data_IF_646564560341
#
_entry.id   IF_646564560341
#
_cell.length_a   1.000
_cell.length_b   1.000
_cell.length_c   1.000
_cell.angle_alpha   90.00
_cell.angle_beta   90.00
_cell.angle_gamma   90.00
#
_symmetry.space_group_name_H-M   'P 1'
#
loop_
_entity.id
_entity.type
_entity.pdbx_description
1 polymer ?
#
# COMPACT_ATOMS: atom_id res chain seq x y z
N UNK A 1 20.78 44.04 1.19
CA UNK A 1 21.06 43.60 0.81
C UNK A 1 20.84 42.27 0.65
N UNK A 2 19.62 41.63 0.01
CA UNK A 2 19.10 40.38 0.09
C UNK A 2 19.63 39.04 -1.23
N UNK A 3 20.36 38.33 -0.29
CA UNK A 3 20.99 37.21 -0.87
C UNK A 3 19.96 36.04 -1.72
N UNK A 4 20.66 36.21 -3.14
CA UNK A 4 20.29 35.06 -3.82
C UNK A 4 20.30 33.77 -2.83
N UNK A 5 19.27 33.10 -3.03
CA UNK A 5 19.29 31.80 -2.62
C UNK A 5 19.35 31.17 -4.16
N UNK A 6 20.13 30.19 -4.50
CA UNK A 6 20.63 29.22 -5.35
C UNK A 6 19.93 28.33 -5.31
N UNK A 7 18.67 28.28 -6.03
CA UNK A 7 17.87 27.39 -6.16
C UNK A 7 18.66 26.38 -6.65
N UNK A 8 19.29 24.99 -5.86
CA UNK A 8 19.60 23.56 -6.27
C UNK A 8 19.01 22.96 -7.50
N UNK A 9 19.80 22.44 -8.20
CA UNK A 9 19.24 21.78 -9.76
C UNK A 9 18.44 20.86 -9.12
N UNK A 10 17.05 20.73 -9.09
CA UNK A 10 16.18 19.89 -8.98
C UNK A 10 16.19 18.91 -10.09
N UNK A 11 16.28 17.51 -10.10
CA UNK A 11 15.98 16.30 -10.68
C UNK A 11 15.31 16.58 -12.36
N UNK A 12 16.55 16.55 -13.16
CA UNK A 12 15.20 16.58 -14.24
C UNK A 12 14.59 15.44 -14.71
N UNK A 13 12.74 15.94 -14.86
CA UNK A 13 11.89 14.96 -14.80
C UNK A 13 11.10 15.37 -16.18
N UNK A 14 10.94 14.69 -17.49
CA UNK A 14 10.02 14.86 -18.30
C UNK A 14 10.17 14.14 -19.60
N UNK A 15 9.48 13.74 -20.24
CA UNK A 15 9.48 12.70 -21.47
C UNK A 15 10.78 13.04 -22.07
N UNK A 16 11.09 11.90 -22.89
CA UNK A 16 12.11 11.53 -24.08
C UNK A 16 11.77 10.89 -25.16
N UNK A 17 11.73 11.99 -26.19
CA UNK A 17 11.11 11.21 -27.76
C UNK A 17 11.32 12.21 -28.77
N UNK A 18 10.78 12.04 -29.75
CA UNK A 18 10.38 13.28 -30.41
C UNK A 18 8.86 13.76 -31.08
N UNK A 19 9.20 15.12 -31.41
CA UNK A 19 8.27 15.84 -31.15
C UNK A 19 8.32 16.62 -32.73
N UNK A 20 7.28 15.77 -33.25
CA UNK A 20 7.04 16.42 -34.48
C UNK A 20 6.09 17.90 -34.45
N UNK A 21 6.51 18.84 -35.69
CA UNK A 21 6.15 20.12 -35.42
C UNK A 21 6.35 21.01 -36.76
N UNK A 22 4.71 20.93 -37.44
CA UNK A 22 5.01 21.56 -38.39
C UNK A 22 5.53 20.78 -39.61
N UNK A 23 5.65 19.54 -39.57
CA UNK A 23 6.72 18.65 -40.57
C UNK A 23 7.90 19.01 -39.82
N UNK A 24 8.86 19.47 -39.31
CA UNK A 24 10.41 19.33 -38.65
C UNK A 24 9.43 18.13 -37.53
N UNK A 25 10.88 17.28 -37.00
CA UNK A 25 11.52 16.47 -36.50
C UNK A 25 12.30 16.74 -35.31
N UNK A 26 11.71 17.20 -33.94
CA UNK A 26 12.42 17.81 -32.82
C UNK A 26 13.07 16.86 -31.35
N UNK A 27 14.27 16.59 -31.23
CA UNK A 27 14.21 16.03 -30.02
C UNK A 27 14.01 16.55 -29.22
N UNK A 28 13.36 15.37 -28.13
CA UNK A 28 13.06 15.66 -26.70
C UNK A 28 13.58 14.83 -26.06
N UNK A 29 14.83 15.72 -24.85
CA UNK A 29 15.40 14.85 -23.96
C UNK A 29 14.73 15.16 -22.09
N UNK A 30 14.05 14.44 -21.53
CA UNK A 30 14.00 15.03 -20.25
C UNK A 30 12.88 16.12 -20.59
N UNK A 31 11.69 16.04 -21.65
CA UNK A 31 11.22 17.07 -21.46
C UNK A 31 11.86 18.27 -22.11
N UNK A 32 12.84 18.73 -22.06
CA UNK A 32 13.96 19.56 -23.38
C UNK A 32 13.34 19.38 -24.10
N UNK A 33 12.96 20.30 -25.10
CA UNK A 33 12.84 20.71 -26.82
C UNK A 33 14.27 21.40 -27.38
N UNK A 34 14.68 20.41 -28.51
CA UNK A 34 15.73 21.19 -29.26
C UNK A 34 15.51 20.81 -30.62
N UNK A 35 15.86 22.13 -31.06
CA UNK A 35 16.23 22.72 -32.66
C UNK A 35 17.63 22.75 -33.03
N UNK A 36 17.91 21.66 -33.90
CA UNK A 36 19.62 21.79 -34.15
C UNK A 36 20.53 21.85 -33.00
N UNK A 37 20.54 21.14 -32.17
CA UNK A 37 20.93 21.01 -30.85
C UNK A 37 20.70 22.15 -29.86
N UNK A 38 19.68 23.19 -29.93
CA UNK A 38 19.58 24.09 -28.97
C UNK A 38 18.39 23.76 -28.32
N UNK A 39 18.25 24.68 -27.23
CA UNK A 39 17.01 24.64 -26.25
C UNK A 39 15.77 25.27 -26.78
N UNK A 40 14.80 24.88 -27.14
CA UNK A 40 13.24 26.01 -27.74
C UNK A 40 12.35 25.94 -27.09
N UNK A 41 12.51 24.94 -26.27
CA UNK A 41 11.59 24.85 -25.09
C UNK A 41 11.23 23.46 -24.13
N UNK A 42 9.67 23.41 -23.68
CA UNK A 42 9.84 22.05 -22.53
C UNK A 42 8.77 21.28 -22.76
N UNK A 43 8.36 20.19 -23.05
CA UNK A 43 7.32 19.50 -23.10
C UNK A 43 7.34 18.99 -21.94
N UNK A 44 6.18 18.91 -20.89
CA UNK A 44 5.39 18.05 -20.06
C UNK A 44 4.75 16.69 -20.37
N UNK A 45 4.68 15.97 -19.61
CA UNK A 45 4.29 14.20 -19.43
C UNK A 45 2.77 14.21 -20.10
N UNK A 46 1.95 15.42 -19.39
CA UNK A 46 0.49 15.85 -19.15
C UNK A 46 0.14 16.46 -20.29
N UNK A 47 1.05 17.09 -21.60
CA UNK A 47 0.83 17.39 -22.85
C UNK A 47 1.20 18.66 -22.63
N UNK A 48 1.50 20.00 -22.10
CA UNK A 48 1.64 21.00 -22.46
C UNK A 48 2.98 21.17 -23.07
N UNK A 49 3.36 22.28 -23.71
CA UNK A 49 4.10 22.63 -24.05
C UNK A 49 4.49 23.91 -23.88
N UNK A 50 5.69 24.50 -23.44
CA UNK A 50 6.11 25.56 -22.89
C UNK A 50 6.94 25.74 -23.84
N UNK A 51 7.22 27.16 -24.55
CA UNK A 51 7.69 27.30 -25.82
C UNK A 51 7.33 28.85 -26.01
N UNK A 52 8.76 29.76 -25.64
CA UNK A 52 8.79 31.09 -25.84
C UNK A 52 8.01 32.07 -24.28
N UNK A 53 7.89 31.45 -23.40
CA UNK A 53 7.08 31.31 -22.22
C UNK A 53 5.61 31.30 -22.81
N UNK A 54 5.33 30.88 -23.24
CA UNK A 54 3.66 30.54 -23.87
C UNK A 54 3.64 29.05 -24.10
N UNK A 55 2.98 28.37 -22.60
CA UNK A 55 2.27 27.58 -22.21
C UNK A 55 0.56 26.87 -22.39
N UNK A 56 1.19 25.92 -23.48
CA UNK A 56 -0.80 25.30 -24.10
C UNK A 56 -0.24 24.18 -24.49
N UNK A 57 -1.40 23.15 -24.02
CA UNK A 57 -1.67 21.84 -24.59
C UNK A 57 -1.08 21.84 -25.98
N UNK A 58 -0.53 20.54 -26.51
CA UNK A 58 0.12 20.36 -27.68
C UNK A 58 -1.07 20.48 -28.50
N UNK A 59 -2.33 19.84 -28.40
CA UNK A 59 -3.28 19.58 -29.50
C UNK A 59 -4.21 21.04 -29.25
N UNK A 60 -3.59 21.75 -28.69
CA UNK A 60 -3.49 23.45 -29.74
C UNK A 60 -2.41 24.18 -30.50
N UNK A 61 -1.57 23.44 -30.92
CA UNK A 61 -0.83 23.44 -32.02
C UNK A 61 -1.04 22.71 -33.07
N UNK A 62 -1.29 22.97 -34.09
CA UNK A 62 -2.02 22.22 -35.56
C UNK A 62 -0.87 21.49 -35.62
N UNK A 63 -0.52 20.34 -36.16
CA UNK A 63 -0.43 19.18 -36.70
C UNK A 63 1.21 19.14 -35.13
N UNK A 64 1.28 19.41 -34.40
CA UNK A 64 2.07 18.53 -33.10
C UNK A 64 1.79 17.31 -32.94
N UNK A 65 2.56 16.58 -32.82
CA UNK A 65 2.76 15.29 -32.15
C UNK A 65 4.06 15.29 -31.31
N UNK A 66 3.58 14.45 -30.20
CA UNK A 66 4.76 13.68 -29.71
C UNK A 66 4.93 12.13 -29.24
N UNK A 67 5.93 11.14 -29.86
CA UNK A 67 5.96 9.85 -29.55
C UNK A 67 7.53 9.53 -29.05
N UNK A 68 7.31 9.17 -27.57
CA UNK A 68 8.24 8.80 -26.62
C UNK A 68 8.15 8.14 -25.68
N UNK A 69 8.46 8.14 -24.63
CA UNK A 69 8.24 7.86 -23.13
C UNK A 69 7.70 8.84 -22.34
N UNK A 70 7.30 8.34 -20.87
CA UNK A 70 7.60 9.10 -19.89
C UNK A 70 8.72 9.53 -18.76
N UNK A 71 8.90 10.04 -17.39
CA UNK A 71 10.02 9.80 -17.15
C UNK A 71 10.13 8.43 -16.22
N UNK A 72 9.31 7.85 -16.82
CA UNK A 72 9.34 6.39 -15.88
C UNK A 72 9.69 5.34 -16.99
N UNK A 73 9.62 5.67 -18.20
CA UNK A 73 9.87 4.44 -19.32
C UNK A 73 8.92 3.91 -20.06
N UNK A 74 7.74 4.72 -19.49
CA UNK A 74 6.40 3.91 -20.11
C UNK A 74 6.26 4.74 -21.68
N UNK A 75 5.78 4.34 -22.37
CA UNK A 75 5.40 4.50 -23.56
C UNK A 75 4.12 6.35 -23.59
N UNK A 76 4.44 7.18 -23.99
CA UNK A 76 3.87 7.84 -24.16
C UNK A 76 3.68 8.47 -25.60
N UNK A 77 2.06 8.74 -25.89
CA UNK A 77 1.93 9.35 -27.31
C UNK A 77 1.00 10.63 -26.69
N UNK A 78 1.34 11.44 -27.59
CA UNK A 78 0.29 12.83 -27.19
C UNK A 78 -0.01 12.92 -28.97
N UNK A 79 -1.34 12.67 -28.72
CA UNK A 79 -2.46 12.79 -30.17
C UNK A 79 -2.35 14.56 -30.45
N UNK A 80 -2.70 14.61 -31.67
CA UNK A 80 -3.52 15.76 -32.52
C UNK A 80 -4.39 16.34 -31.82
N UNK A 81 -5.55 15.64 -31.38
CA UNK A 81 -6.92 15.86 -31.54
C UNK A 81 -7.52 15.89 -29.96
N UNK A 82 -8.57 16.81 -29.91
CA UNK A 82 -9.23 16.14 -28.23
C UNK A 82 -9.94 15.30 -28.04
N UNK A 83 -9.30 14.26 -27.38
CA UNK A 83 -10.03 12.73 -27.20
C UNK A 83 -10.24 13.23 -25.86
N UNK A 84 -11.47 13.36 -25.05
CA UNK A 84 -11.78 13.34 -24.07
C UNK A 84 -12.31 14.61 -23.38
N UNK A 85 -12.79 13.93 -21.56
CA UNK A 85 -12.90 15.94 -21.26
C UNK A 85 -11.98 16.33 -20.67
N UNK A 86 -12.16 17.66 -20.38
CA UNK A 86 -11.40 18.50 -19.45
C UNK A 86 -12.07 19.36 -18.06
N UNK A 87 -11.52 19.35 -17.37
CA UNK A 87 -11.97 19.81 -16.06
C UNK A 87 -10.99 19.32 -14.57
N UNK A 88 -11.89 19.30 -13.50
CA UNK A 88 -10.92 19.47 -12.56
C UNK A 88 -11.50 17.82 -11.54
N UNK A 89 -10.77 16.97 -11.43
CA UNK A 89 -10.80 15.78 -10.98
C UNK A 89 -10.31 15.70 -9.16
N UNK A 90 -10.70 15.38 -8.06
CA UNK A 90 -10.45 15.04 -6.75
C UNK A 90 -10.76 13.52 -6.76
N UNK A 91 -9.55 13.34 -7.23
CA UNK A 91 -9.34 11.59 -6.49
C UNK A 91 -8.20 10.97 -5.24
N UNK A 92 -9.18 10.69 -4.62
CA UNK A 92 -9.35 10.48 -2.94
C UNK A 92 -8.75 11.69 -2.27
N UNK A 93 -9.21 12.69 -2.68
CA UNK A 93 -8.97 14.32 -1.92
C UNK A 93 -7.57 14.79 -2.74
N UNK A 94 -7.20 14.22 -3.57
CA UNK A 94 -6.12 14.63 -4.15
C UNK A 94 -6.79 15.32 -5.95
N UNK A 95 -5.94 16.69 -5.42
CA UNK A 95 -6.47 17.56 -6.91
C UNK A 95 -5.41 17.46 -8.09
N UNK A 96 -6.56 16.52 -9.34
CA UNK A 96 -5.67 16.57 -10.60
C UNK A 96 -6.32 17.25 -11.64
N UNK A 97 -5.89 17.77 -12.56
CA UNK A 97 -6.02 18.39 -13.36
C UNK A 97 -6.66 17.75 -15.02
N UNK A 98 -7.87 17.30 -15.72
CA UNK A 98 -8.06 16.89 -16.67
C UNK A 98 -8.14 17.54 -17.91
N UNK A 99 -6.91 17.46 -18.61
CA UNK A 99 -7.44 18.03 -19.87
C UNK A 99 -7.36 17.29 -21.44
N UNK A 100 -8.48 17.27 -22.00
CA UNK A 100 -8.82 16.71 -23.49
C UNK A 100 -8.12 14.94 -23.01
N UNK A 101 -8.85 14.98 -21.70
CA UNK A 101 -9.01 13.16 -21.50
C UNK A 101 -7.73 12.33 -20.23
N UNK A 102 -6.86 13.40 -20.49
CA UNK A 102 -4.94 13.39 -20.43
C UNK A 102 -5.55 13.78 -17.90
N UNK A 103 -5.33 13.03 -17.53
CA UNK A 103 -5.10 12.95 -15.79
C UNK A 103 -3.69 13.65 -15.47
N UNK A 104 -3.67 14.74 -15.43
CA UNK A 104 -2.29 15.69 -14.88
C UNK A 104 -2.28 15.52 -13.57
N UNK A 105 -0.84 15.75 -12.83
CA UNK A 105 -0.60 16.58 -11.40
C UNK A 105 -0.53 17.84 -11.66
N UNK A 106 -0.83 18.85 -10.50
CA UNK A 106 -0.43 20.54 -10.57
C UNK A 106 1.22 20.15 -11.02
N UNK A 107 1.99 19.42 -11.03
CA UNK A 107 2.98 19.94 -11.75
C UNK A 107 3.78 19.00 -12.94
N UNK A 108 2.04 18.71 -13.72
CA UNK A 108 2.05 18.33 -14.92
C UNK A 108 2.80 17.01 -15.37
N UNK A 109 2.93 15.97 -14.08
CA UNK A 109 3.21 14.49 -14.67
C UNK A 109 1.52 13.90 -14.87
N UNK A 110 2.05 12.92 -15.76
CA UNK A 110 0.82 12.37 -16.64
C UNK A 110 0.85 10.70 -14.95
N UNK A 111 -1.02 11.00 -15.22
CA UNK A 111 -1.12 9.68 -14.35
C UNK A 111 -2.09 8.75 -14.57
N UNK A 112 -2.95 9.54 -15.65
CA UNK A 112 -3.97 8.81 -16.08
C UNK A 112 -4.09 9.17 -17.40
N UNK A 113 -5.58 8.28 -17.98
CA UNK A 113 -6.79 9.09 -19.09
C UNK A 113 -7.91 8.64 -18.04
N UNK A 114 -8.59 9.37 -18.46
CA UNK A 114 -10.31 9.59 -18.57
C UNK A 114 -11.34 9.99 -20.24
N UNK A 115 -12.05 9.14 -20.06
CA UNK A 115 -13.32 9.31 -21.25
C UNK A 115 -14.66 9.89 -20.85
N UNK A 116 -15.18 9.84 -22.11
CA UNK A 116 -16.43 11.38 -21.87
C UNK A 116 -17.69 9.70 -21.17
N UNK A 117 -17.13 8.88 -20.94
CA UNK A 117 -18.05 7.89 -19.71
C UNK A 117 -17.91 8.02 -18.07
N UNK A 118 -16.77 8.58 -18.42
CA UNK A 118 -16.03 8.83 -16.66
C UNK A 118 -15.19 7.40 -16.42
N UNK A 119 -14.97 6.66 -17.62
CA UNK A 119 -13.68 5.84 -17.16
C UNK A 119 -12.28 6.17 -17.07
N UNK A 120 -12.01 5.82 -15.63
CA UNK A 120 -10.33 6.54 -15.62
C UNK A 120 -9.43 4.91 -15.80
N UNK A 121 -8.28 5.38 -16.46
CA UNK A 121 -6.98 4.10 -16.72
C UNK A 121 -5.73 4.99 -16.07
N UNK A 122 -5.68 4.16 -15.30
CA UNK A 122 -4.04 4.82 -14.67
C UNK A 122 -3.03 4.46 -15.05
N UNK A 123 -1.71 5.01 -15.14
CA UNK A 123 -0.42 4.53 -15.64
C UNK A 123 0.62 4.05 -14.21
N UNK A 124 0.42 2.63 -14.17
CA UNK A 124 1.15 2.22 -13.63
C UNK A 124 2.75 2.16 -14.02
N UNK A 125 3.67 2.54 -13.06
CA UNK A 125 5.10 3.36 -12.91
C UNK A 125 5.44 2.62 -12.46
N UNK A 126 5.11 1.26 -11.74
CA UNK A 126 6.42 0.21 -10.91
C UNK A 126 6.35 -0.98 -12.51
N UNK A 127 5.26 -1.32 -12.73
CA UNK A 127 5.02 -1.92 -13.42
C UNK A 127 5.26 -2.00 -14.90
N UNK A 128 5.26 -0.78 -15.17
CA UNK A 128 5.62 -0.37 -16.77
C UNK A 128 4.18 -0.42 -17.48
N UNK A 129 3.34 -0.49 -17.15
CA UNK A 129 1.93 -0.73 -17.52
C UNK A 129 1.06 0.64 -17.91
N UNK A 130 1.08 1.21 -19.13
CA UNK A 130 0.84 2.57 -19.87
C UNK A 130 -1.06 2.62 -19.37
N UNK A 131 -1.58 1.89 -19.49
CA UNK A 131 -3.28 1.88 -19.47
C UNK A 131 -3.61 0.53 -18.54
N UNK A 132 -3.96 1.09 -17.25
CA UNK A 132 -4.56 0.03 -16.05
C UNK A 132 -6.27 0.33 -16.12
N UNK A 133 -7.23 -0.17 -16.84
CA UNK A 133 -8.24 0.30 -16.77
C UNK A 133 -9.09 -0.29 -15.01
N UNK A 134 -9.24 1.19 -14.44
CA UNK A 134 -9.86 1.21 -12.65
C UNK A 134 -11.36 -0.01 -12.89
N UNK A 135 -11.71 -0.09 -11.94
CA UNK A 135 -12.74 -0.98 -11.67
C UNK A 135 -13.40 -0.21 -10.47
N UNK A 136 -14.68 -0.93 -9.90
CA UNK A 136 -15.20 -0.79 -8.80
C UNK A 136 -14.17 -1.28 -7.46
N UNK A 137 -13.52 -1.73 -7.50
CA UNK A 137 -12.33 -2.44 -7.04
C UNK A 137 -10.96 -1.59 -6.47
N UNK A 138 -10.93 -1.47 -7.30
CA UNK A 138 -9.36 -0.55 -8.28
C UNK A 138 -9.68 0.71 -7.52
N UNK A 139 -10.68 1.49 -7.86
CA UNK A 139 -10.90 2.82 -8.09
C UNK A 139 -11.10 3.51 -7.09
N UNK A 140 -10.70 4.84 -6.44
CA UNK A 140 -11.17 5.32 -5.12
C UNK A 140 -12.07 6.43 -5.58
N UNK A 141 -12.53 7.15 -4.16
CA UNK A 141 -13.29 8.07 -4.03
C UNK A 141 -13.00 9.28 -5.19
N UNK A 142 -13.86 9.39 -6.51
CA UNK A 142 -13.37 10.73 -7.77
C UNK A 142 -15.03 11.26 -7.86
N UNK A 143 -14.20 12.36 -8.10
CA UNK A 143 -15.40 13.86 -8.10
C UNK A 143 -14.87 14.76 -9.36
N UNK A 144 -15.27 14.30 -10.73
CA UNK A 144 -15.08 15.12 -11.84
C UNK A 144 -16.03 16.10 -11.64
N UNK A 145 -15.71 17.61 -12.21
CA UNK A 145 -16.42 18.90 -13.09
C UNK A 145 -15.73 19.16 -13.94
N UNK A 146 -16.44 19.23 -14.95
CA UNK A 146 -16.10 19.79 -16.42
C UNK A 146 -16.77 19.93 -17.69
N UNK A 147 -16.17 19.14 -18.38
CA UNK A 147 -17.01 19.34 -20.01
C UNK A 147 -16.46 18.27 -20.38
N UNK A 148 -17.29 17.16 -21.25
CA UNK A 148 -17.09 16.37 -22.27
C UNK A 148 -16.30 17.33 -24.07
N UNK A 149 -15.66 16.28 -24.73
CA UNK A 149 -15.44 16.66 -25.57
C UNK A 149 -16.28 17.34 -26.58
N UNK A 150 -17.15 17.04 -26.41
CA UNK A 150 -18.40 17.68 -27.23
C UNK A 150 -18.70 19.07 -26.85
N UNK A 151 -18.03 19.29 -25.37
CA UNK A 151 -18.43 20.76 -24.80
C UNK A 151 -19.41 20.73 -24.05
N UNK A 152 -20.49 19.72 -23.71
CA UNK A 152 -21.61 19.68 -22.40
C UNK A 152 -20.89 19.40 -21.23
N UNK A 153 -21.53 20.22 -20.53
CA UNK A 153 -21.17 20.25 -19.01
C UNK A 153 -20.89 18.45 -18.42
N UNK A 154 -20.01 18.36 -17.34
CA UNK A 154 -19.91 16.82 -17.27
C UNK A 154 -19.33 17.19 -15.52
N UNK A 155 -20.46 16.11 -15.09
CA UNK A 155 -20.25 16.09 -13.63
C UNK A 155 -20.49 14.70 -13.56
N UNK A 156 -19.13 13.69 -12.72
CA UNK A 156 -19.23 12.18 -12.44
C UNK A 156 -18.62 12.25 -11.39
N UNK A 157 -19.46 10.95 -10.16
CA UNK A 157 -18.68 11.03 -8.78
C UNK A 157 -18.94 9.22 -8.59
N UNK A 158 -18.12 9.04 -8.55
CA UNK A 158 -17.87 7.25 -8.04
C UNK A 158 -17.71 7.65 -6.59
N UNK A 159 -17.77 6.94 -5.70
CA UNK A 159 -18.05 6.90 -3.71
C UNK A 159 -18.02 5.55 -3.87
N UNK A 160 -17.22 4.73 -3.13
CA UNK A 160 -17.10 3.82 -2.72
C UNK A 160 -18.17 2.98 -1.46
N UNK A 161 -18.66 2.26 -1.62
CA UNK A 161 -19.86 1.89 -0.20
C UNK A 161 -18.72 2.40 1.21
N UNK A 162 -19.87 2.39 1.92
CA UNK A 162 -19.52 2.70 3.42
C UNK A 162 -18.31 3.77 3.36
N UNK A 163 -18.05 4.79 2.94
CA UNK A 163 -17.33 5.69 2.68
C UNK A 163 -17.58 6.73 3.42
N UNK A 164 -16.39 7.01 4.30
CA UNK A 164 -16.77 8.69 5.35
C UNK A 164 -15.57 9.44 4.93
N UNK A 165 -16.03 10.68 4.49
CA UNK A 165 -15.73 11.75 3.95
C UNK A 165 -15.12 12.10 4.58
N UNK A 166 -14.48 12.73 5.87
CA UNK A 166 -13.99 12.55 6.85
C UNK A 166 -12.63 11.97 6.82
N UNK A 167 -12.45 10.80 6.15
CA UNK A 167 -11.45 9.79 6.49
C UNK A 167 -10.47 9.04 4.98
N UNK A 168 -9.27 8.89 5.51
CA UNK A 168 -8.80 8.85 4.24
C UNK A 168 -8.86 7.31 3.58
N UNK A 169 -8.41 6.74 3.15
CA UNK A 169 -9.04 5.22 2.06
C UNK A 169 -8.42 4.38 3.46
N UNK A 170 -7.16 3.69 3.73
CA UNK A 170 -6.93 3.37 4.75
C UNK A 170 -7.56 3.27 6.04
N UNK A 171 -8.52 4.08 6.55
CA UNK A 171 -8.94 4.61 7.60
C UNK A 171 -10.22 3.68 7.36
N UNK A 172 -11.11 4.63 6.07
CA UNK A 172 -12.37 3.53 5.51
C UNK A 172 -12.20 2.18 5.14
N UNK A 173 -10.89 1.39 4.57
CA UNK A 173 -10.84 0.24 4.31
C UNK A 173 -10.91 -0.29 6.02
N UNK A 174 -10.01 -0.07 6.78
CA UNK A 174 -10.05 -0.36 8.14
C UNK A 174 -11.46 -0.58 8.84
N UNK A 175 -12.26 0.13 8.94
CA UNK A 175 -13.46 0.62 9.46
C UNK A 175 -14.43 -0.96 8.54
N UNK A 176 -14.23 -1.23 7.29
CA UNK A 176 -14.99 -1.99 6.22
C UNK A 176 -14.65 -3.03 6.75
N UNK A 177 -13.46 -3.64 7.50
CA UNK A 177 -12.94 -4.94 7.92
C UNK A 177 -13.21 -4.98 9.30
N UNK A 178 -13.36 -3.98 10.18
CA UNK A 178 -13.75 -4.32 11.10
C UNK A 178 -15.68 -4.26 11.65
N UNK A 179 -16.34 -5.29 11.94
CA UNK A 179 -17.31 -5.72 11.91
C UNK A 179 -17.56 -4.71 13.61
N UNK A 180 -18.68 -3.87 13.43
CA UNK A 180 -19.18 -2.85 15.03
C UNK A 180 -17.98 -2.11 14.97
N UNK A 181 -16.81 -2.01 13.82
CA UNK A 181 -15.91 -0.56 14.58
C UNK A 181 -16.57 0.56 15.30
N UNK A 182 -17.35 1.14 14.81
CA UNK A 182 -18.20 2.73 15.37
C UNK A 182 -18.47 2.07 16.91
N UNK A 183 -18.79 1.11 17.31
CA UNK A 183 -18.96 0.56 18.83
C UNK A 183 -17.73 1.15 19.63
N UNK A 184 -16.71 0.51 19.55
CA UNK A 184 -15.40 0.61 20.14
C UNK A 184 -14.95 1.64 20.73
N UNK A 185 -14.30 1.71 22.08
CA UNK A 185 -14.08 3.20 22.71
C UNK A 185 -12.71 3.66 21.94
N UNK A 186 -12.36 4.64 21.64
CA UNK A 186 -11.20 5.73 21.37
C UNK A 186 -10.00 5.10 21.39
N UNK A 187 -9.48 4.78 22.47
CA UNK A 187 -8.13 3.77 22.59
C UNK A 187 -7.82 2.58 21.95
N UNK A 188 -9.34 1.78 21.44
CA UNK A 188 -9.74 0.39 21.02
C UNK A 188 -9.34 1.10 19.32
N UNK A 189 -9.92 1.90 18.78
CA UNK A 189 -10.60 2.77 17.15
C UNK A 189 -8.33 2.99 17.10
N UNK A 190 -8.15 3.92 18.29
CA UNK A 190 -6.47 3.97 17.71
C UNK A 190 -5.99 2.79 17.68
N UNK A 191 -5.61 1.72 18.52
CA UNK A 191 -4.91 0.87 18.32
C UNK A 191 -5.38 -0.07 16.81
N UNK A 192 -6.33 -0.51 16.37
CA UNK A 192 -6.98 -0.80 15.27
C UNK A 192 -6.55 -0.03 14.17
N UNK A 193 -6.43 0.91 14.14
CA UNK A 193 -6.06 2.35 12.89
C UNK A 193 -4.71 2.04 12.74
N UNK A 194 -3.60 1.43 14.21
CA UNK A 194 -2.20 1.74 14.12
C UNK A 194 -2.06 0.42 13.56
N UNK A 195 -2.67 -0.42 13.98
CA UNK A 195 -2.14 -1.99 14.04
C UNK A 195 -2.72 -2.26 12.07
N UNK A 196 -3.20 -1.74 11.61
CA UNK A 196 -3.90 -2.54 10.58
C UNK A 196 -3.54 -1.22 8.97
N UNK A 197 -2.91 -0.22 9.54
CA UNK A 197 -2.68 1.05 8.36
C UNK A 197 -1.93 0.64 7.44
N UNK A 198 -0.79 -0.09 7.58
CA UNK A 198 0.63 -0.36 6.26
C UNK A 198 -0.49 -1.60 5.41
N UNK A 199 -1.17 -2.16 5.80
CA UNK A 199 -1.87 -3.04 5.48
C UNK A 199 -2.96 -2.67 4.44
N UNK A 200 -3.70 -1.68 5.33
CA UNK A 200 -5.01 -0.69 4.37
C UNK A 200 -4.72 -0.13 3.04
N UNK A 201 -3.34 0.72 3.69
CA UNK A 201 -2.76 1.68 2.39
C UNK A 201 -2.16 0.85 1.80
N UNK A 202 -1.34 -0.41 1.97
CA UNK A 202 -0.82 -1.08 0.69
C UNK A 202 -2.01 -1.90 -0.47
N UNK A 203 -3.48 -1.88 0.31
CA UNK A 203 -4.00 -2.56 -1.00
C UNK A 203 -4.71 -4.10 -0.39
N UNK A 204 -3.43 -4.22 0.59
CA UNK A 204 -3.54 -5.57 0.98
C UNK A 204 -5.11 -6.20 1.75
N UNK A 205 -5.14 -5.39 2.64
CA UNK A 205 -6.25 -5.36 3.20
C UNK A 205 -7.66 -6.08 2.86
N UNK A 206 -7.67 -5.24 1.84
CA UNK A 206 -9.23 -5.12 0.83
C UNK A 206 -8.74 -6.84 0.06
N UNK A 207 -7.57 -7.16 -0.41
CA UNK A 207 -7.69 -8.30 -1.04
C UNK A 207 -7.89 -9.34 0.06
N UNK A 208 -7.10 -9.67 0.68
CA UNK A 208 -7.19 -10.64 1.59
C UNK A 208 -8.93 -10.63 2.39
N UNK A 209 -9.75 -9.91 2.94
CA UNK A 209 -11.10 -9.62 3.53
C UNK A 209 -12.18 -10.03 1.76
N UNK A 210 -11.79 -9.52 0.53
CA UNK A 210 -12.83 -9.84 -0.56
C UNK A 210 -12.26 -11.59 -0.82
N UNK A 211 -11.03 -11.73 -0.51
CA UNK A 211 -10.70 -13.63 -0.86
C UNK A 211 -11.15 -14.32 0.04
N UNK A 212 -11.95 -14.07 0.92
CA UNK A 212 -12.65 -14.69 2.04
C UNK A 212 -14.18 -15.23 1.41
N UNK A 213 -14.04 -14.15 0.53
CA UNK A 213 -16.25 -14.41 -0.12
C UNK A 213 -16.51 -13.28 0.67
N UNK A 214 -18.11 -13.27 0.45
CA UNK A 214 -18.91 -12.42 1.41
C UNK A 214 -18.95 -13.06 2.55
N UNK A 215 -18.98 -12.27 4.02
CA UNK A 215 -18.47 -12.63 5.53
C UNK A 215 -19.86 -13.39 6.03
N UNK A 216 -20.65 -14.07 5.05
CA UNK A 216 -21.71 -14.86 5.63
C UNK A 216 -21.43 -16.08 5.10
N UNK A 217 -20.47 -16.67 4.34
CA UNK A 217 -20.10 -18.04 4.10
C UNK A 217 -18.89 -18.28 4.45
N UNK A 218 -18.56 -19.28 5.55
CA UNK A 218 -17.63 -19.51 5.63
C UNK A 218 -16.46 -19.79 6.87
N UNK A 219 -16.73 -20.33 7.59
CA UNK A 219 -16.34 -20.51 9.38
C UNK A 219 -14.37 -20.55 9.02
N UNK A 220 -13.71 -19.53 9.85
CA UNK A 220 -12.39 -19.67 10.22
C UNK A 220 -12.91 -19.38 12.01
N UNK A 221 -12.73 -20.81 12.22
CA UNK A 221 -12.79 -20.72 13.92
C UNK A 221 -12.02 -21.07 14.78
N UNK A 222 -10.59 -20.64 15.29
CA UNK A 222 -9.47 -20.73 16.22
C UNK A 222 -10.02 -18.86 17.45
N UNK A 223 -9.93 -19.88 18.89
CA UNK A 223 -10.40 -20.90 19.02
C UNK A 223 -11.09 -20.28 20.44
N UNK A 224 -11.86 -20.91 21.35
CA UNK A 224 -12.07 -20.71 22.40
C UNK A 224 -13.29 -19.75 22.65
N UNK A 225 -14.65 -20.02 22.70
CA UNK A 225 -15.87 -19.22 23.12
C UNK A 225 -15.63 -18.01 23.78
N UNK A 226 -16.82 -16.62 23.22
CA UNK A 226 -18.10 -17.54 22.80
C UNK A 226 -18.86 -15.71 23.27
N UNK A 227 -19.59 -15.38 22.77
CA UNK A 227 -21.16 -14.14 22.84
C UNK A 227 -20.25 -12.65 23.66
N UNK A 228 -19.94 -12.50 23.02
CA UNK A 228 -19.65 -10.54 22.84
C UNK A 228 -18.27 -10.02 22.21
N UNK A 229 -18.45 -10.34 21.10
CA UNK A 229 -16.53 -10.04 20.47
C UNK A 229 -16.91 -9.52 19.44
N UNK A 230 -15.45 -8.62 19.25
CA UNK A 230 -15.40 -7.32 18.12
C UNK A 230 -14.91 -8.39 16.90
N UNK A 231 -15.52 -8.13 15.87
CA UNK A 231 -15.15 -8.96 14.92
C UNK A 231 -14.41 -8.26 13.83
N UNK A 232 -13.11 -9.22 13.39
CA UNK A 232 -12.18 -8.57 12.29
C UNK A 232 -12.05 -9.41 11.92
N UNK A 233 -12.88 -9.86 10.22
CA UNK A 233 -13.71 -10.39 9.40
C UNK A 233 -14.02 -11.29 10.45
N UNK A 234 -13.36 -12.85 10.01
CA UNK A 234 -14.33 -13.65 10.82
C UNK A 234 -13.81 -14.19 12.23
N UNK A 235 -12.64 -13.70 12.58
CA UNK A 235 -12.01 -13.82 13.88
C UNK A 235 -13.01 -13.11 15.19
N UNK A 236 -13.80 -13.76 15.88
CA UNK A 236 -14.62 -13.11 17.72
C UNK A 236 -13.35 -13.32 18.08
N UNK A 237 -12.56 -12.01 18.89
CA UNK A 237 -11.72 -11.51 19.84
C UNK A 237 -13.11 -11.75 20.90
N UNK A 238 -12.31 -12.10 22.02
CA UNK A 238 -13.04 -12.36 23.07
C UNK A 238 -12.97 -10.87 23.98
N UNK A 239 -13.75 -10.09 23.84
CA UNK A 239 -13.74 -8.74 24.58
C UNK A 239 -12.68 -8.34 25.78
N UNK A 240 -13.02 -9.72 26.47
CA UNK A 240 -12.22 -9.49 28.03
C UNK A 240 -10.30 -9.66 27.34
N UNK A 241 -10.07 -10.54 26.32
CA UNK A 241 -8.90 -10.52 25.95
C UNK A 241 -8.73 -9.35 25.03
N UNK A 242 -9.75 -8.74 24.02
CA UNK A 242 -9.31 -7.16 23.38
C UNK A 242 -8.85 -6.43 24.26
N UNK A 243 -9.56 -6.36 25.50
CA UNK A 243 -9.77 -5.36 26.28
C UNK A 243 -8.43 -5.32 27.28
N UNK A 244 -7.78 -6.67 27.45
CA UNK A 244 -6.56 -6.86 27.83
C UNK A 244 -5.57 -6.60 26.64
N UNK A 245 -5.58 -6.79 25.88
CA UNK A 245 -4.20 -6.53 24.83
C UNK A 245 -4.41 -4.92 24.81
N UNK A 246 -5.52 -4.22 24.74
CA UNK A 246 -5.33 -2.88 24.61
C UNK A 246 -4.62 -2.28 25.73
N UNK A 247 -4.89 -3.02 26.78
CA UNK A 247 -4.34 -2.18 28.64
C UNK A 247 -3.00 -2.79 28.19
N UNK A 248 -2.73 -3.70 27.70
CA UNK A 248 -1.09 -4.57 27.52
C UNK A 248 -0.39 -3.17 26.66
N UNK A 249 -0.74 -2.99 25.32
CA UNK A 249 -0.28 -2.12 24.19
C UNK A 249 -0.01 -0.72 25.23
N UNK A 250 -1.25 -0.21 25.15
CA UNK A 250 -1.24 1.16 26.12
C UNK A 250 0.10 1.37 27.45
N UNK A 251 0.00 0.39 27.63
CA UNK A 251 1.01 0.51 28.87
C UNK A 251 2.33 -0.42 28.54
N UNK A 252 2.98 -0.72 27.75
CA UNK A 252 4.14 -1.93 27.32
C UNK A 252 4.10 -1.40 26.05
N UNK A 253 3.75 -1.08 24.83
CA UNK A 253 4.01 -0.95 23.55
C UNK A 253 3.35 -2.22 23.09
N UNK A 254 4.63 -2.14 21.52
CA UNK A 254 4.17 -3.34 20.49
C UNK A 254 4.60 -4.62 21.65
N UNK A 255 5.79 -4.47 21.97
CA UNK A 255 6.27 -5.85 22.87
C UNK A 255 6.54 -5.57 24.08
N UNK A 256 6.22 -6.64 25.09
CA UNK A 256 6.55 -6.48 26.38
C UNK A 256 7.12 -7.99 27.07
N UNK A 257 7.58 -8.09 27.91
CA UNK A 257 8.39 -9.28 28.72
C UNK A 257 7.60 -9.52 29.82
N UNK A 258 7.30 -10.47 29.74
CA UNK A 258 6.19 -11.21 31.02
C UNK A 258 6.66 -12.41 31.97
N UNK A 259 6.53 -11.67 33.26
CA UNK A 259 6.91 -13.53 34.12
C UNK A 259 5.92 -14.44 34.01
N UNK A 260 6.43 -15.53 33.65
CA UNK A 260 5.55 -17.12 33.74
C UNK A 260 5.82 -17.78 34.88
N UNK A 261 4.84 -18.60 35.04
CA UNK A 261 5.11 -19.69 36.44
C UNK A 261 6.24 -20.75 36.13
N UNK A 262 6.71 -20.64 35.37
CA UNK A 262 8.08 -21.01 35.71
C UNK A 262 9.27 -20.64 35.62
N UNK A 263 9.90 -19.57 36.97
CA UNK A 263 10.80 -19.57 37.41
C UNK A 263 12.20 -20.28 37.12
N UNK A 264 13.30 -19.14 36.63
CA UNK A 264 13.63 -17.85 36.40
C UNK A 264 13.06 -17.24 35.18
N UNK A 265 11.88 -17.99 34.35
CA UNK A 265 11.97 -17.56 32.86
C UNK A 265 10.63 -16.64 32.76
N UNK A 266 10.80 -16.03 31.08
CA UNK A 266 10.59 -15.02 31.29
C UNK A 266 9.72 -15.22 29.54
N UNK A 267 8.48 -14.51 28.98
CA UNK A 267 7.99 -14.65 27.87
C UNK A 267 7.97 -13.41 27.40
N UNK A 268 8.61 -13.23 26.04
CA UNK A 268 7.98 -12.02 25.20
C UNK A 268 6.96 -12.09 24.50
N UNK A 269 6.06 -11.24 24.34
CA UNK A 269 4.89 -10.98 23.76
C UNK A 269 4.87 -9.84 22.71
N UNK A 270 4.35 -10.28 21.77
CA UNK A 270 3.45 -8.74 20.99
C UNK A 270 1.85 -8.44 21.24
N UNK A 271 2.06 -7.48 21.03
CA UNK A 271 0.75 -6.94 21.97
C UNK A 271 -0.34 -6.47 20.82
N UNK A 272 -0.04 -7.43 19.67
CA UNK A 272 -0.52 -6.99 18.49
C UNK A 272 -1.26 -7.51 17.82
N UNK A 273 -2.46 -8.39 18.16
CA UNK A 273 -3.67 -9.52 17.96
C UNK A 273 -4.56 -9.03 17.34
N UNK A 274 -4.64 -7.85 16.81
CA UNK A 274 -5.74 -7.48 15.59
C UNK A 274 -4.68 -7.90 13.80
N UNK A 275 -3.96 -7.31 14.18
CA UNK A 275 -2.65 -7.55 13.03
C UNK A 275 -2.13 -9.08 13.01
N UNK A 276 -1.78 -10.04 13.98
CA UNK A 276 -1.39 -11.20 14.17
C UNK A 276 -2.70 -11.51 13.82
N UNK A 277 -3.96 -11.88 13.91
CA UNK A 277 -5.54 -12.67 13.53
C UNK A 277 -5.11 -12.17 12.12
N UNK A 278 -5.00 -11.16 11.68
CA UNK A 278 -4.98 -10.36 9.60
C UNK A 278 -3.66 -11.68 9.25
N UNK A 279 -2.56 -11.55 10.09
CA UNK A 279 -1.58 -12.80 9.39
C UNK A 279 -1.82 -14.09 9.00
N UNK A 280 -2.43 -14.42 9.81
CA UNK A 280 -3.57 -16.11 9.45
C UNK A 280 -4.42 -15.83 8.53
N UNK A 281 -4.89 -14.47 8.15
CA UNK A 281 -5.78 -14.87 7.02
C UNK A 281 -5.00 -13.97 5.62
N UNK A 282 -3.58 -13.60 5.96
CA UNK A 282 -2.57 -13.04 4.85
C UNK A 282 -2.06 -14.67 3.99
N UNK A 283 -1.84 -15.68 4.68
CA UNK A 283 -1.24 -16.48 5.05
C UNK A 283 -1.51 -17.76 3.48
N UNK A 284 -3.20 -17.51 4.09
CA UNK A 284 -3.69 -18.11 2.35
C UNK A 284 -3.57 -17.06 1.28
N UNK A 285 -3.59 -16.19 1.54
CA UNK A 285 -3.10 -15.20 0.04
C UNK A 285 -1.91 -15.78 -0.64
N UNK A 286 -0.58 -16.32 0.19
CA UNK A 286 1.00 -16.31 -0.07
C UNK A 286 0.60 -17.53 -1.09
N UNK A 287 1.94 -17.45 -1.92
CA UNK A 287 2.24 -18.81 -3.42
C UNK A 287 2.43 -19.72 -1.92
N UNK A 288 2.51 -20.94 -3.06
CA UNK A 288 2.79 -22.71 -1.97
C UNK A 288 4.57 -22.28 -1.82
N UNK A 289 5.74 -21.60 -2.46
CA UNK A 289 6.49 -21.53 -2.50
C UNK A 289 7.01 -20.43 -1.43
N UNK A 290 6.25 -19.82 -1.51
CA UNK A 290 6.47 -18.70 -0.40
C UNK A 290 6.21 -19.36 0.97
N UNK A 291 5.18 -20.13 1.09
CA UNK A 291 4.67 -20.55 2.51
C UNK A 291 5.95 -22.05 2.46
N UNK A 292 6.57 -22.57 1.73
CA UNK A 292 7.03 -24.04 2.32
C UNK A 292 8.31 -22.89 2.84
N UNK A 293 9.24 -21.87 1.80
CA UNK A 293 9.97 -21.13 2.62
C UNK A 293 9.49 -20.42 3.77
N UNK A 294 9.05 -20.04 4.42
CA UNK A 294 7.94 -20.02 5.59
C UNK A 294 8.73 -21.41 6.47
N UNK A 295 8.48 -21.93 6.45
CA UNK A 295 8.51 -23.63 6.57
C UNK A 295 9.76 -23.85 7.13
N UNK A 296 10.60 -23.56 5.49
CA UNK A 296 11.80 -23.92 6.32
C UNK A 296 12.66 -23.26 6.97
N UNK A 297 12.47 -21.66 7.07
CA UNK A 297 12.90 -20.31 7.95
C UNK A 297 12.21 -20.59 9.66
N UNK A 298 10.88 -20.92 9.66
CA UNK A 298 10.53 -21.47 11.01
C UNK A 298 10.98 -22.83 11.19
N UNK A 299 11.90 -23.90 10.68
CA UNK A 299 12.08 -24.83 11.43
C UNK A 299 13.53 -24.76 11.68
N UNK A 300 14.35 -23.93 10.86
CA UNK A 300 15.66 -24.14 10.84
C UNK A 300 15.83 -22.99 12.57
N UNK A 301 14.84 -21.92 13.00
CA UNK A 301 14.61 -21.36 13.97
C UNK A 301 14.13 -22.31 15.50
N UNK A 302 13.31 -23.14 15.00
CA UNK A 302 13.35 -24.07 16.04
C UNK A 302 14.39 -24.78 16.34
N UNK A 303 15.00 -25.41 15.90
CA UNK A 303 16.07 -26.35 15.86
C UNK A 303 17.32 -25.50 16.87
N UNK A 304 17.29 -24.48 15.96
CA UNK A 304 18.82 -23.18 16.83
C UNK A 304 17.98 -22.65 18.17
N UNK A 305 16.45 -22.70 18.65
CA UNK A 305 15.91 -22.07 19.59
C UNK A 305 16.74 -23.64 20.18
N UNK A 306 15.66 -24.90 20.38
CA UNK A 306 16.39 -26.39 20.95
C UNK A 306 17.89 -26.25 21.65
N UNK A 307 18.39 -25.75 20.40
CA UNK A 307 19.97 -25.58 20.93
C UNK A 307 20.09 -24.74 22.08
N UNK A 308 19.35 -23.63 22.12
CA UNK A 308 20.42 -21.66 22.66
C UNK A 308 19.50 -21.70 23.80
N UNK A 309 18.59 -21.74 23.72
CA UNK A 309 17.12 -21.50 24.90
C UNK A 309 16.10 -22.88 24.73
N UNK A 310 17.08 -24.10 25.57
CA UNK A 310 16.06 -25.26 25.70
C UNK A 310 14.79 -24.93 26.78
N UNK A 311 13.61 -25.70 26.63
CA UNK A 311 12.64 -25.69 27.31
C UNK A 311 12.67 -26.20 28.83
N UNK A 312 12.02 -25.84 29.72
CA UNK A 312 12.46 -26.39 31.03
C UNK A 312 11.70 -27.81 30.87
N UNK A 313 12.31 -29.11 31.85
CA UNK A 313 11.26 -30.14 31.56
C UNK A 313 10.09 -30.30 32.10
N UNK A 314 10.15 -29.30 33.07
CA UNK A 314 8.37 -29.51 33.01
C UNK A 314 7.59 -28.50 32.42
N UNK A 315 7.99 -27.73 31.58
CA UNK A 315 7.07 -27.20 30.52
C UNK A 315 6.69 -27.94 29.71
N UNK A 316 4.99 -28.45 29.86
CA UNK A 316 4.42 -28.71 28.65
C UNK A 316 3.68 -27.58 27.70
N UNK A 317 4.59 -26.17 28.02
CA UNK A 317 3.96 -25.30 26.73
C UNK A 317 4.71 -25.63 25.31
N UNK A 318 4.70 -24.96 24.23
CA UNK A 318 5.56 -24.50 23.50
C UNK A 318 6.16 -23.07 22.95
N UNK A 319 6.00 -22.39 23.72
CA UNK A 319 6.49 -21.47 23.90
C UNK A 319 8.04 -21.17 23.79
N UNK A 320 8.94 -19.69 23.28
CA UNK A 320 9.92 -19.48 23.51
C UNK A 320 10.17 -19.18 25.02
N UNK A 321 10.89 -19.61 25.69
CA UNK A 321 10.96 -19.13 27.44
C UNK A 321 12.50 -19.17 27.66
N UNK A 322 12.87 -17.80 28.30
CA UNK A 322 14.43 -16.96 28.41
C UNK A 322 14.34 -16.77 30.11
N UNK A 323 15.46 -16.93 29.99
CA UNK A 323 15.90 -16.09 31.03
C UNK A 323 15.63 -14.63 31.32
N UNK A 324 16.32 -13.98 32.37
CA UNK A 324 15.98 -12.52 32.16
C UNK A 324 17.48 -11.70 31.19
N UNK A 325 18.56 -12.38 31.10
CA UNK A 325 19.90 -12.09 30.61
C UNK A 325 19.65 -12.83 29.24
N UNK A 326 18.71 -13.35 28.62
CA UNK A 326 18.84 -14.09 27.41
C UNK A 326 17.43 -13.14 26.84
N UNK A 327 16.54 -12.52 27.33
CA UNK A 327 15.76 -11.23 26.36
C UNK A 327 16.11 -10.78 25.38
N UNK A 328 17.51 -10.08 25.73
CA UNK A 328 17.93 -9.81 24.17
C UNK A 328 18.73 -10.50 23.56
N UNK A 329 18.59 -11.70 23.28
CA UNK A 329 19.28 -12.83 22.51
C UNK A 329 18.15 -13.88 21.71
N UNK A 330 16.84 -13.47 22.49
CA UNK A 330 15.66 -14.19 21.78
C UNK A 330 16.14 -14.31 20.44
N UNK A 331 15.34 -15.91 19.87
CA UNK A 331 15.46 -16.44 18.53
C UNK A 331 14.05 -15.77 18.06
N UNK A 332 12.73 -15.22 18.42
CA UNK A 332 11.58 -15.11 18.01
C UNK A 332 11.08 -14.01 18.21
N UNK A 333 10.20 -13.18 17.55
CA UNK A 333 10.25 -12.17 17.71
C UNK A 333 8.94 -11.74 18.92
N UNK A 334 8.36 -13.16 19.45
CA UNK A 334 7.53 -13.33 21.12
C UNK A 334 7.96 -14.84 20.90
N UNK A 335 7.22 -15.13 22.34
CA UNK A 335 7.42 -16.27 22.83
C UNK A 335 6.88 -17.44 21.83
N UNK A 336 5.55 -17.42 21.72
CA UNK A 336 4.64 -17.81 20.92
C UNK A 336 4.45 -18.34 19.19
N UNK A 337 5.22 -17.30 18.99
CA UNK A 337 5.75 -17.26 17.31
C UNK A 337 6.64 -19.19 17.26
N UNK A 338 7.48 -19.10 18.59
CA UNK A 338 7.91 -20.81 18.61
C UNK A 338 6.59 -22.16 18.12
N UNK A 339 5.70 -22.15 18.76
CA UNK A 339 4.41 -22.96 19.16
C UNK A 339 4.47 -23.36 17.18
N UNK A 340 4.27 -22.86 16.44
CA UNK A 340 3.70 -23.24 15.15
C UNK A 340 4.59 -22.28 14.14
N UNK A 341 4.28 -23.52 12.86
CA UNK A 341 4.92 -22.31 11.62
C UNK A 341 3.57 -21.13 11.29
N UNK A 342 2.39 -21.46 11.75
CA UNK A 342 1.23 -20.34 11.90
C UNK A 342 1.25 -19.29 12.29
N UNK A 343 2.09 -19.67 13.57
CA UNK A 343 2.24 -18.91 14.83
C UNK A 343 3.33 -17.74 14.50
N UNK A 344 4.33 -18.32 13.94
CA UNK A 344 5.47 -17.85 13.94
C UNK A 344 5.09 -16.54 12.91
N UNK A 345 4.32 -17.36 11.74
CA UNK A 345 4.13 -16.33 10.41
C UNK A 345 3.23 -15.08 10.95
N UNK A 346 2.00 -15.49 11.60
CA UNK A 346 1.73 -14.60 12.34
C UNK A 346 2.00 -13.68 13.15
N UNK A 347 2.82 -13.81 14.30
CA UNK A 347 3.27 -13.00 15.50
C UNK A 347 4.55 -12.11 14.16
N UNK A 348 5.03 -12.55 13.10
CA UNK A 348 5.99 -11.31 12.51
C UNK A 348 5.12 -10.67 11.28
N UNK A 349 3.89 -10.99 10.60
CA UNK A 349 2.75 -9.81 10.36
C UNK A 349 2.62 -8.87 11.46
N UNK A 350 2.23 -9.47 12.66
CA UNK A 350 1.95 -8.45 13.88
C UNK A 350 3.22 -7.08 14.12
N UNK A 351 3.91 -7.94 14.24
CA UNK A 351 5.46 -7.11 14.42
C UNK A 351 5.91 -5.74 13.50
N UNK A 352 5.43 -6.32 12.09
CA UNK A 352 5.65 -5.70 10.66
C UNK A 352 4.84 -4.70 10.71
N UNK A 353 3.66 -4.92 11.11
CA UNK A 353 2.24 -3.98 11.29
C UNK A 353 2.78 -2.14 11.91
N UNK A 354 3.95 -2.60 12.70
CA UNK A 354 4.08 -1.06 13.40
C UNK A 354 5.42 -0.99 13.20
N UNK A 355 5.94 0.60 13.39
CA UNK A 355 7.33 0.84 12.71
C UNK A 355 8.45 0.08 13.93
N UNK A 356 8.18 0.37 15.20
CA UNK A 356 9.32 0.12 16.11
C UNK A 356 9.80 -1.26 16.16
N UNK A 357 8.61 -2.24 16.01
CA UNK A 357 8.38 -3.55 16.12
C UNK A 357 9.18 -4.09 14.42
N UNK A 358 8.88 -3.10 13.19
CA UNK A 358 9.00 -3.86 12.28
C UNK A 358 10.72 -3.59 11.95
N UNK A 359 10.84 -2.29 12.89
CA UNK A 359 12.79 -2.39 12.78
C UNK A 359 13.19 -3.28 13.54
N UNK A 360 12.83 -3.56 14.62
CA UNK A 360 13.03 -4.84 15.62
C UNK A 360 13.50 -6.17 14.69
N UNK A 361 12.34 -6.60 14.27
CA UNK A 361 12.01 -7.82 13.21
C UNK A 361 12.87 -7.90 12.27
N UNK A 362 13.28 -6.70 11.31
CA UNK A 362 14.11 -6.44 10.82
C UNK A 362 15.77 -6.90 10.99
N UNK A 363 15.94 -6.72 12.33
CA UNK A 363 17.16 -7.61 12.94
C UNK A 363 17.55 -8.74 13.45
N UNK A 364 16.35 -9.04 13.82
CA UNK A 364 15.71 -10.51 14.76
C UNK A 364 16.07 -11.61 13.52
N UNK A 365 14.74 -10.93 12.55
CA UNK A 365 14.40 -11.93 11.09
C UNK A 365 14.35 -11.14 10.36
N UNK A 366 15.96 -11.44 9.07
CA UNK A 366 16.05 -10.06 8.07
C UNK A 366 15.33 -11.02 6.77
N UNK A 367 15.23 -13.04 6.65
CA UNK A 367 14.80 -12.98 6.03
C UNK A 367 13.10 -13.31 5.88
N UNK A 368 12.56 -12.90 7.30
CA UNK A 368 10.68 -13.06 6.98
C UNK A 368 10.48 -11.59 6.64
N UNK A 369 11.16 -10.81 7.08
CA UNK A 369 10.97 -9.41 7.40
C UNK A 369 11.18 -8.85 5.51
N UNK A 370 12.00 -9.71 4.70
CA UNK A 370 12.41 -9.65 3.40
C UNK A 370 11.20 -10.20 2.66
N UNK A 371 10.39 -10.89 2.92
CA UNK A 371 8.95 -11.51 2.65
C UNK A 371 7.80 -10.76 2.95
N UNK A 372 8.14 -10.30 4.04
CA UNK A 372 6.75 -9.34 4.39
C UNK A 372 6.88 -7.84 3.56
N UNK A 373 8.01 -7.68 3.45
CA UNK A 373 8.70 -6.38 2.01
C UNK A 373 7.72 -6.47 1.03
N UNK A 374 8.18 -7.99 0.55
CA UNK A 374 7.82 -7.93 -0.73
C UNK A 374 6.13 -8.34 -0.43
N UNK A 375 5.45 -8.61 0.25
CA UNK A 375 4.02 -8.72 0.22
C UNK A 375 3.66 -7.70 -0.60
N UNK A 376 3.95 -5.98 0.11
CA UNK A 376 3.75 -5.03 -0.43
C UNK A 376 4.43 -4.54 -1.71
N UNK A 377 5.21 -4.81 -1.80
CA UNK A 377 6.51 -3.97 -2.73
C UNK A 377 6.59 -4.82 -4.28
N UNK A 378 6.11 -6.20 -4.14
CA UNK A 378 6.48 -6.63 -5.20
C UNK A 378 5.52 -8.53 -4.77
N UNK A 379 4.29 -8.04 -4.43
CA UNK A 379 3.55 -9.22 -4.25
C UNK A 379 3.23 -10.34 -5.48
N UNK A 380 3.79 -9.86 -6.86
CA UNK A 380 3.83 -10.89 -7.42
C UNK A 380 5.29 -12.05 -7.57
N UNK A 381 5.91 -11.82 -6.51
CA UNK A 381 6.87 -12.79 -6.03
C UNK A 381 5.98 -13.41 -5.00
N UNK A 382 5.37 -13.13 -4.38
CA UNK A 382 5.05 -13.82 -3.04
C UNK A 382 3.83 -14.73 -2.62
N UNK A 383 2.57 -13.64 -3.75
CA UNK A 383 1.83 -14.36 -3.40
C UNK A 383 0.95 -15.20 -4.45
N UNK A 384 0.31 -15.77 -4.63
CA UNK A 384 -0.65 -16.22 -5.35
C UNK A 384 -1.30 -15.73 -6.81
N UNK A 385 -1.08 -15.75 -8.16
CA UNK A 385 -1.17 -15.18 -8.96
C UNK A 385 -2.94 -14.50 -8.90
N UNK A 386 -4.14 -15.52 -8.59
CA UNK A 386 -5.50 -14.79 -8.41
C UNK A 386 -5.51 -13.47 -7.62
N UNK A 387 -4.47 -13.35 -6.46
CA UNK A 387 -4.85 -12.15 -5.69
C UNK A 387 -3.59 -10.71 -5.84
N UNK A 388 -2.60 -11.46 -6.10
CA UNK A 388 -1.57 -10.00 -6.99
C UNK A 388 -2.33 -9.30 -8.07
N UNK A 389 -2.96 -9.44 -8.98
CA UNK A 389 -3.50 -8.74 -10.15
C UNK A 389 -4.07 -7.63 -9.54
N UNK A 390 -4.85 -7.85 -8.51
CA UNK A 390 -5.66 -6.88 -8.46
C UNK A 390 -4.90 -6.29 -7.40
N UNK A 391 -4.00 -6.76 -6.06
CA UNK A 391 -3.01 -5.89 -5.68
C UNK A 391 -2.48 -4.57 -6.71
N UNK A 392 -1.91 -5.18 -7.45
CA UNK A 392 -0.97 -3.98 -8.52
C UNK A 392 -1.81 -3.33 -9.21
N UNK A 393 -3.07 -3.82 -9.30
CA UNK A 393 -4.20 -2.64 -9.94
C UNK A 393 -4.28 -1.45 -9.30
N UNK A 394 -5.10 -2.04 -7.73
CA UNK A 394 -5.31 -1.16 -6.54
C UNK A 394 -4.04 -0.27 -6.05
N UNK A 395 -3.16 -1.01 -6.02
CA UNK A 395 -1.45 0.10 -5.41
C UNK A 395 -1.36 0.94 -6.27
N UNK A 396 -1.82 0.63 -7.97
CA UNK A 396 -1.46 2.15 -8.75
C UNK A 396 -2.56 3.02 -8.26
N UNK A 397 -3.48 2.99 -8.03
CA UNK A 397 -4.54 3.46 -7.79
C UNK A 397 -4.41 4.30 -6.53
N UNK A 398 -3.63 3.64 -5.59
CA UNK A 398 -3.40 3.87 -4.13
C UNK A 398 -1.97 5.31 -4.19
N UNK A 399 -1.37 4.88 -5.15
CA UNK A 399 0.05 5.21 -5.67
C UNK A 399 -0.67 7.24 -5.96
N UNK A 400 -1.95 7.05 -6.73
CA UNK A 400 -2.68 8.53 -7.84
C UNK A 400 -3.17 9.26 -6.28
N UNK A 401 -3.60 8.43 -5.20
CA UNK A 401 -4.71 8.57 -4.63
C UNK A 401 -3.66 9.27 -3.49
N UNK A 402 -2.61 9.28 -2.89
CA UNK A 402 -1.65 9.44 -2.09
C UNK A 402 -1.64 8.58 -0.98
N UNK A 403 -2.44 7.46 -1.14
CA UNK A 403 -2.25 6.56 0.30
C UNK A 403 -0.85 5.71 0.23
N UNK A 404 -0.57 5.10 -0.99
CA UNK A 404 0.44 4.38 -1.22
C UNK A 404 1.97 4.80 -1.40
N UNK A 405 2.83 5.61 -0.19
CA UNK A 405 4.00 6.59 -0.32
C UNK A 405 5.13 5.86 -0.31
N UNK A 406 6.12 6.08 -1.23
CA UNK A 406 7.83 5.48 -0.93
C UNK A 406 7.99 4.94 0.39
N UNK A 407 7.53 5.46 1.14
CA UNK A 407 7.92 5.69 2.95
C UNK A 407 7.18 4.69 3.68
N UNK A 408 6.03 4.13 3.31
CA UNK A 408 4.61 3.52 3.90
C UNK A 408 5.61 2.22 4.86
N UNK A 409 6.82 2.12 4.05
CA UNK A 409 7.17 0.40 5.09
C UNK A 409 8.72 1.29 5.79
N UNK A 410 9.07 2.87 5.43
CA UNK A 410 10.72 2.97 5.75
C UNK A 410 10.28 3.71 7.82
#
# INVERSE_FOLDING_TARGET
MTAVSSVEPHKVHGPSGFLELHGHMLVVDYGQVYMDGNPVGYLFEDGYLNQAKITKPIEEIHGCVFRGIDANGIALELPTANNGPTGKLTYNGVTLNVTNGRIGTPDHRLVGEMDDDGTIYIRDTVNKVARVKLDENSQLTTIFEGHKSDGEPFKHEFVRPLYRKDKSYSDNEIIRYFADFDKLKTAQKKYVCESMNIWAASGVLQVVRKSEGNCMLGNVKHGAAGVTGVRTGYVTLDREEFEKEITLFAKFGSSAVVSTRFKPYLEVRINLVVAHEFGHQLEFCLSQATQNRIRDLYEARVRLCDSKHPLPPEYEGMSELLTPQQVPERLFISGYARSSKHEYWAECVAAFSVKDSRDYLKKLDPEIYEILREVITKPENVMRRVFYDNVLELQSSLRVGGELTANLIN
#
